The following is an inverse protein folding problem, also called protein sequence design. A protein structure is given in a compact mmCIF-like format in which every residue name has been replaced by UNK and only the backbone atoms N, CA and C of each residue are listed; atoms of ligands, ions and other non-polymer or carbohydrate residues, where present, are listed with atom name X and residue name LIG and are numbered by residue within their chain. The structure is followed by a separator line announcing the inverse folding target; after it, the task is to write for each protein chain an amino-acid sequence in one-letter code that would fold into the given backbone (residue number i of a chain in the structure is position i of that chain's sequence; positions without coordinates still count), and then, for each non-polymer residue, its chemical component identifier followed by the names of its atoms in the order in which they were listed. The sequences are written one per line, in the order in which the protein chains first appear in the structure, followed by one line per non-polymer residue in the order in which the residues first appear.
data_IF_766524576636
#
_entry.id   IF_766524576636
#
_cell.length_a   1.000
_cell.length_b   1.000
_cell.length_c   1.000
_cell.angle_alpha   90.00
_cell.angle_beta   90.00
_cell.angle_gamma   90.00
#
_symmetry.space_group_name_H-M   'P 1'
#
loop_
_entity.id
_entity.type
_entity.pdbx_description
1 polymer ?
#
# COMPACT_ATOMS: atom_id res chain seq x y z
N UNK A 1 -25.60 3.91 -32.92
CA UNK A 1 -25.27 4.07 -30.98
C UNK A 1 -24.47 2.67 -30.38
N UNK A 2 -25.52 1.24 -30.58
CA UNK A 2 -25.11 0.17 -29.90
C UNK A 2 -23.78 -0.62 -30.51
N UNK A 3 -22.70 -0.45 -31.57
CA UNK A 3 -21.81 -0.69 -32.14
C UNK A 3 -20.88 0.03 -31.10
N UNK A 4 -20.35 0.90 -30.54
CA UNK A 4 -19.48 1.97 -30.03
C UNK A 4 -19.22 1.47 -29.01
N UNK A 5 -20.70 0.88 -28.03
CA UNK A 5 -20.70 0.30 -26.65
C UNK A 5 -20.41 -0.97 -26.39
N UNK A 6 -20.31 -1.61 -27.67
CA UNK A 6 -20.09 -3.06 -27.60
C UNK A 6 -18.30 -2.84 -27.82
N UNK A 7 -18.23 -1.97 -28.71
CA UNK A 7 -16.67 -1.85 -28.88
C UNK A 7 -15.63 -1.65 -27.59
N UNK A 8 -16.38 -0.48 -26.63
CA UNK A 8 -15.60 -0.02 -25.29
C UNK A 8 -15.84 -1.35 -24.21
N UNK A 9 -16.96 -2.28 -24.43
CA UNK A 9 -16.82 -2.81 -23.79
C UNK A 9 -16.06 -4.51 -23.61
N UNK A 10 -15.99 -4.59 -24.81
CA UNK A 10 -15.18 -5.39 -25.70
C UNK A 10 -13.45 -5.25 -25.08
N UNK A 11 -13.23 -3.86 -25.55
CA UNK A 11 -11.94 -3.10 -24.89
C UNK A 11 -11.28 -3.29 -23.81
N UNK A 12 -12.42 -3.01 -22.87
CA UNK A 12 -12.50 -3.44 -21.42
C UNK A 12 -12.38 -4.76 -20.72
N UNK A 13 -12.99 -5.54 -20.99
CA UNK A 13 -12.86 -7.09 -21.20
C UNK A 13 -11.88 -7.59 -21.32
N UNK A 14 -11.35 -7.02 -22.68
CA UNK A 14 -9.91 -7.53 -22.93
C UNK A 14 -8.87 -7.09 -21.65
N UNK A 15 -9.13 -5.73 -21.64
CA UNK A 15 -7.86 -5.37 -20.60
C UNK A 15 -7.76 -5.86 -19.00
N UNK A 16 -8.80 -5.96 -18.90
CA UNK A 16 -9.37 -7.09 -17.64
C UNK A 16 -9.02 -8.43 -17.87
N UNK A 17 -8.73 -9.20 -18.58
CA UNK A 17 -8.77 -10.31 -19.18
C UNK A 17 -6.95 -10.37 -19.15
N UNK A 18 -6.54 -9.34 -19.48
CA UNK A 18 -4.87 -9.13 -20.01
C UNK A 18 -4.11 -9.34 -18.79
N UNK A 19 -5.09 -8.17 -17.59
CA UNK A 19 -4.43 -8.11 -16.21
C UNK A 19 -4.72 -9.20 -15.54
N UNK A 20 -5.75 -10.13 -15.17
CA UNK A 20 -5.78 -11.47 -14.69
C UNK A 20 -4.25 -12.49 -15.16
N UNK A 21 -4.41 -12.44 -16.70
CA UNK A 21 -3.34 -12.88 -17.24
C UNK A 21 -2.04 -12.85 -16.72
N UNK A 22 -2.20 -11.96 -17.23
CA UNK A 22 -0.84 -11.57 -16.30
C UNK A 22 -0.02 -11.88 -15.10
N UNK A 23 -0.90 -11.42 -13.81
CA UNK A 23 -1.10 -11.93 -12.23
C UNK A 23 -0.86 -13.35 -12.36
N UNK A 24 -1.78 -14.16 -12.85
CA UNK A 24 -1.19 -15.59 -13.12
C UNK A 24 -0.02 -15.94 -13.76
N UNK A 25 0.41 -15.42 -14.52
CA UNK A 25 1.60 -15.47 -15.26
C UNK A 25 3.36 -15.57 -14.15
N UNK A 26 2.87 -14.62 -13.92
CA UNK A 26 3.71 -13.67 -12.62
C UNK A 26 3.55 -14.96 -11.30
N UNK A 27 2.51 -15.12 -10.97
CA UNK A 27 2.02 -16.26 -9.42
C UNK A 27 2.77 -17.49 -10.14
N UNK A 28 2.59 -17.73 -11.11
CA UNK A 28 3.49 -19.21 -11.81
C UNK A 28 4.81 -19.32 -11.48
N UNK A 29 5.75 -18.10 -11.86
CA UNK A 29 7.16 -17.90 -11.59
C UNK A 29 7.71 -17.54 -10.44
N UNK A 30 6.52 -16.80 -9.56
CA UNK A 30 7.17 -16.86 -7.82
C UNK A 30 7.75 -18.19 -7.37
N UNK A 31 7.49 -19.48 -7.91
CA UNK A 31 8.09 -20.38 -7.18
C UNK A 31 8.83 -21.30 -8.26
N UNK A 32 9.63 -20.72 -9.29
CA UNK A 32 10.18 -21.19 -9.88
C UNK A 32 11.64 -20.43 -9.96
N UNK A 33 12.73 -20.83 -9.86
CA UNK A 33 14.03 -20.36 -9.69
C UNK A 33 14.42 -19.87 -11.02
N UNK A 34 15.29 -18.84 -11.52
CA UNK A 34 16.22 -18.69 -10.87
C UNK A 34 15.32 -17.12 -9.73
N UNK A 35 16.21 -16.89 -8.85
CA UNK A 35 15.55 -15.99 -7.63
C UNK A 35 16.65 -14.82 -7.77
N UNK A 36 17.02 -13.98 -7.75
CA UNK A 36 17.70 -12.33 -8.06
C UNK A 36 17.79 -12.07 -6.76
N UNK A 37 18.33 -12.28 -5.23
CA UNK A 37 18.38 -11.93 -3.96
C UNK A 37 18.67 -10.75 -3.61
N UNK A 38 19.72 -10.61 -4.30
CA UNK A 38 20.64 -9.15 -4.36
C UNK A 38 19.76 -7.75 -5.39
N UNK A 39 18.80 -8.06 -5.87
CA UNK A 39 18.24 -7.36 -6.30
C UNK A 39 17.04 -6.89 -5.73
N UNK A 40 16.48 -8.25 -4.83
CA UNK A 40 15.03 -8.37 -4.32
C UNK A 40 15.81 -7.11 -2.61
N UNK A 41 17.04 -7.20 -2.35
CA UNK A 41 17.68 -6.44 -1.33
C UNK A 41 17.49 -5.01 -1.42
N UNK A 42 17.99 -4.86 -2.92
CA UNK A 42 18.10 -3.42 -3.07
C UNK A 42 16.61 -2.54 -3.57
N UNK A 43 15.97 -3.39 -4.14
CA UNK A 43 14.57 -2.71 -3.85
C UNK A 43 13.99 -3.00 -2.86
N UNK A 44 14.18 -3.87 -1.53
CA UNK A 44 13.55 -3.54 -0.52
C UNK A 44 14.52 -2.13 0.47
N UNK A 45 15.73 -1.72 0.14
CA UNK A 45 16.03 -0.87 0.53
C UNK A 45 15.57 0.61 -0.02
N UNK A 46 15.80 0.71 -1.50
CA UNK A 46 14.84 1.21 -1.93
C UNK A 46 13.64 1.75 -1.98
N UNK A 47 12.90 1.04 -1.72
CA UNK A 47 10.86 1.14 -1.35
C UNK A 47 10.86 1.15 -0.08
N UNK A 48 11.76 0.99 0.93
CA UNK A 48 11.59 0.97 2.38
C UNK A 48 12.18 2.32 3.19
N UNK A 49 13.70 2.41 2.76
CA UNK A 49 14.27 3.82 3.38
C UNK A 49 13.91 4.56 2.74
N UNK A 50 13.66 4.95 1.77
CA UNK A 50 13.54 5.95 1.03
C UNK A 50 12.13 6.78 1.03
N UNK A 51 10.79 5.55 1.22
CA UNK A 51 9.66 6.18 2.04
C UNK A 51 9.54 6.30 3.46
N UNK A 52 10.72 5.92 4.28
CA UNK A 52 10.27 5.77 5.55
C UNK A 52 9.89 7.30 6.42
N UNK A 53 10.54 8.74 5.60
CA UNK A 53 10.42 9.71 5.82
C UNK A 53 8.99 10.27 5.54
N UNK A 54 8.68 10.08 4.80
CA UNK A 54 6.99 10.60 4.29
C UNK A 54 5.95 9.45 5.12
N UNK A 55 6.18 8.02 5.11
CA UNK A 55 5.65 7.85 6.43
C UNK A 55 5.58 8.15 7.07
N UNK A 56 6.62 8.64 7.85
CA UNK A 56 6.75 8.87 9.25
C UNK A 56 5.97 10.06 9.94
N UNK A 57 5.87 11.14 8.69
CA UNK A 57 5.11 12.68 8.32
C UNK A 57 3.95 12.98 8.63
N UNK A 58 3.69 11.66 7.58
CA UNK A 58 2.12 11.09 7.28
C UNK A 58 1.22 10.78 8.49
N UNK A 59 1.85 9.57 8.90
CA UNK A 59 1.64 8.76 10.49
C UNK A 59 1.14 9.89 11.94
N UNK A 60 2.23 10.79 11.48
CA UNK A 60 2.58 11.60 13.17
C UNK A 60 1.32 12.54 12.80
N UNK A 61 1.22 13.02 11.72
CA UNK A 61 -0.19 13.86 11.78
C UNK A 61 -1.70 13.60 11.91
N UNK A 62 -1.59 12.17 10.88
CA UNK A 62 -2.65 11.32 11.26
C UNK A 62 -3.08 11.07 12.26
N UNK A 63 -2.18 10.72 13.05
CA UNK A 63 -2.75 10.57 14.22
C UNK A 63 -3.08 11.58 15.51
N UNK A 64 -2.01 12.26 15.40
CA UNK A 64 -2.27 14.09 16.20
C UNK A 64 -3.66 14.26 15.31
N UNK A 65 -3.52 14.76 14.59
CA UNK A 65 -5.45 15.03 14.19
C UNK A 65 -6.48 14.28 14.76
N UNK A 66 -6.76 12.82 14.70
CA UNK A 66 -7.10 11.84 15.15
C UNK A 66 -8.09 11.74 16.55
N UNK A 67 -6.51 11.70 17.13
CA UNK A 67 -6.67 12.29 18.69
C UNK A 67 -7.26 13.72 19.14
N UNK A 68 -6.97 14.40 18.23
CA UNK A 68 -7.39 15.83 18.76
C UNK A 68 -9.26 15.81 18.08
N UNK A 69 -9.36 15.14 17.33
CA UNK A 69 -11.17 14.95 16.68
C UNK A 69 -11.79 14.39 18.17
N UNK A 70 -11.21 12.70 18.29
CA UNK A 70 -11.76 11.41 19.39
C UNK A 70 -12.09 12.15 20.36
N UNK A 71 -10.66 13.00 20.78
CA UNK A 71 -10.73 13.71 22.34
C UNK A 71 -11.78 14.77 22.48
N UNK A 72 -11.70 15.78 21.42
CA UNK A 72 -12.61 16.79 21.71
C UNK A 72 -14.44 16.45 21.71
N UNK A 73 -14.69 14.82 21.27
CA UNK A 73 -15.69 14.43 21.21
C UNK A 73 -16.15 13.62 22.68
N UNK A 74 -15.28 13.22 22.33
CA UNK A 74 -15.06 12.10 24.43
C UNK A 74 -15.24 12.85 25.03
N UNK A 75 -14.83 14.18 25.02
CA UNK A 75 -14.74 15.42 26.47
C UNK A 75 -16.05 15.67 26.73
N UNK A 76 -16.82 15.89 25.76
CA UNK A 76 -18.29 16.18 25.66
C UNK A 76 -19.09 15.14 26.65
N UNK A 77 -18.85 13.90 26.66
CA UNK A 77 -19.30 12.88 27.29
C UNK A 77 -18.80 12.03 28.42
N UNK A 78 -17.24 13.06 29.02
CA UNK A 78 -16.77 12.97 30.10
C UNK A 78 -15.90 11.57 30.16
N UNK A 79 -15.59 11.22 28.54
CA UNK A 79 -14.77 9.62 28.76
C UNK A 79 -13.88 9.75 27.81
N UNK A 80 -12.70 11.26 27.55
CA UNK A 80 -11.96 11.41 27.52
C UNK A 80 -10.19 10.12 27.60
N UNK A 81 -10.51 9.57 28.71
CA UNK A 81 -10.05 8.52 29.13
C UNK A 81 -9.80 7.18 27.83
N UNK A 82 -10.57 7.25 26.94
CA UNK A 82 -10.43 6.23 25.79
C UNK A 82 -10.25 6.22 24.88
N UNK A 83 -9.48 8.18 24.79
CA UNK A 83 -8.74 8.49 23.62
C UNK A 83 -7.73 7.58 23.18
N UNK A 84 -7.06 7.35 23.88
CA UNK A 84 -5.44 6.24 23.31
C UNK A 84 -5.75 5.05 22.62
N UNK A 85 -6.88 4.52 23.51
CA UNK A 85 -7.26 2.66 22.94
C UNK A 85 -8.29 3.02 21.32
N UNK A 86 -8.89 4.19 21.20
CA UNK A 86 -9.79 4.18 20.07
C UNK A 86 -8.86 4.92 18.62
N UNK A 87 -7.52 5.89 19.01
CA UNK A 87 -6.99 6.14 18.05
C UNK A 87 -6.07 4.86 17.88
N UNK A 88 -5.53 4.39 18.54
CA UNK A 88 -4.13 2.96 18.55
C UNK A 88 -5.45 1.89 17.36
N UNK A 89 -6.18 1.53 18.16
CA UNK A 89 -6.99 0.54 17.18
C UNK A 89 -7.84 1.12 15.91
N UNK A 90 -8.42 2.85 15.43
CA UNK A 90 -8.36 2.95 14.55
C UNK A 90 -7.35 3.14 13.45
N UNK A 91 -6.01 3.25 13.95
CA UNK A 91 -4.80 3.53 13.36
C UNK A 91 -4.58 2.21 12.90
N UNK A 92 -4.67 1.14 13.51
CA UNK A 92 -3.70 -0.22 13.01
C UNK A 92 -4.84 -0.88 12.06
N UNK A 93 -6.25 -0.84 12.83
CA UNK A 93 -6.66 -1.94 11.90
C UNK A 93 -7.14 -0.91 10.47
N UNK A 94 -7.58 0.45 10.42
CA UNK A 94 -8.16 0.64 8.86
C UNK A 94 -7.40 2.18 8.51
N UNK A 95 -7.28 2.84 9.16
CA UNK A 95 -6.11 4.14 8.37
C UNK A 95 -4.82 3.65 8.44
N UNK A 96 -4.20 3.29 9.23
CA UNK A 96 -2.70 3.27 8.95
C UNK A 96 -2.64 2.42 7.77
N UNK A 97 -3.09 1.41 7.67
CA UNK A 97 -2.63 0.43 6.52
C UNK A 97 -3.08 0.82 5.42
N UNK A 98 -4.40 1.91 5.44
CA UNK A 98 -5.06 2.48 3.99
C UNK A 98 -4.15 3.79 3.71
N UNK A 99 -3.82 4.62 4.66
CA UNK A 99 -3.09 5.65 4.21
C UNK A 99 -1.93 5.74 3.56
N UNK A 100 -1.06 4.57 4.46
CA UNK A 100 0.30 4.41 3.88
C UNK A 100 0.46 3.47 2.76
N UNK A 101 -0.64 2.55 2.28
CA UNK A 101 -0.98 2.16 1.15
C UNK A 101 -1.19 3.50 0.31
N UNK A 102 -1.81 4.24 0.20
CA UNK A 102 -2.19 5.15 -0.99
C UNK A 102 -1.00 6.26 -0.88
N UNK A 103 -0.11 6.46 -0.01
CA UNK A 103 1.05 7.66 0.05
C UNK A 103 2.11 6.12 -0.88
N UNK A 104 2.05 4.99 -0.03
CA UNK A 104 3.19 4.04 -1.13
C UNK A 104 2.67 3.83 -2.47
N UNK A 105 1.45 4.27 -2.87
CA UNK A 105 1.28 4.03 -4.27
C UNK A 105 1.37 5.06 -5.39
N UNK A 106 0.93 6.31 -4.40
CA UNK A 106 1.66 7.22 -5.19
C UNK A 106 3.51 7.67 -5.59
N UNK A 107 3.82 7.38 -4.55
CA UNK A 107 5.33 7.31 -4.63
C UNK A 107 6.36 6.09 -4.92
N UNK A 108 5.89 4.89 -4.60
CA UNK A 108 6.55 3.61 -4.41
C UNK A 108 5.96 3.24 -6.44
N UNK A 109 4.56 3.16 -6.11
CA UNK A 109 3.84 2.56 -7.36
C UNK A 109 3.87 3.28 -8.54
N UNK A 110 4.48 4.38 -8.42
CA UNK A 110 4.91 5.57 -9.48
C UNK A 110 5.87 5.25 -9.91
N UNK A 111 6.92 5.68 -9.15
CA UNK A 111 8.36 5.38 -9.80
C UNK A 111 8.75 3.68 -9.72
N UNK A 112 7.93 2.61 -9.71
CA UNK A 112 8.13 1.56 -10.71
C UNK A 112 7.37 1.42 -11.52
N UNK A 113 6.30 2.30 -11.89
CA UNK A 113 6.07 2.27 -13.28
C UNK A 113 6.73 3.03 -14.09
N UNK A 114 7.05 4.44 -13.53
CA UNK A 114 8.21 4.70 -14.56
C UNK A 114 9.27 4.60 -15.21
N UNK A 115 9.84 3.95 -13.93
CA UNK A 115 11.39 3.21 -14.27
C UNK A 115 10.89 2.10 -15.49
N UNK A 116 10.29 1.30 -15.25
CA UNK A 116 9.60 -0.19 -15.98
C UNK A 116 9.40 1.01 -17.70
N UNK A 117 8.35 1.42 -17.32
CA UNK A 117 7.96 2.44 -18.75
C UNK A 117 8.88 3.31 -19.69
N UNK A 118 9.69 3.53 -18.94
CA UNK A 118 11.38 4.30 -19.39
C UNK A 118 11.90 2.90 -20.00
N UNK A 119 11.93 1.82 -19.27
CA UNK A 119 13.29 1.21 -19.84
C UNK A 119 12.07 -0.06 -21.10
N UNK A 120 10.73 0.07 -21.30
CA UNK A 120 10.43 -0.31 -22.28
C UNK A 120 9.96 0.41 -23.53
N UNK A 121 10.20 2.13 -22.70
CA UNK A 121 10.07 2.84 -23.90
C UNK A 121 11.50 2.59 -25.29
N UNK A 122 12.86 2.61 -23.74
CA UNK A 122 14.04 2.57 -24.49
C UNK A 122 14.50 1.43 -24.90
N UNK A 123 13.44 0.20 -25.41
CA UNK A 123 13.36 -1.14 -26.04
C UNK A 123 14.71 -1.62 -24.91
N UNK A 124 15.20 -1.45 -23.45
CA UNK A 124 15.86 -2.01 -22.76
C UNK A 124 15.12 -4.06 -22.27
N UNK A 125 13.74 -3.22 -22.31
CA UNK A 125 13.37 -4.62 -22.24
C UNK A 125 13.50 -5.33 -23.17
N UNK A 126 13.37 -5.17 -24.41
CA UNK A 126 13.66 -6.49 -25.55
C UNK A 126 15.43 -6.85 -25.67
N UNK A 127 16.23 -5.84 -25.27
CA UNK A 127 16.92 -6.24 -25.13
C UNK A 127 17.37 -7.27 -24.36
N UNK A 128 16.95 -7.32 -23.07
CA UNK A 128 17.15 -8.13 -22.08
C UNK A 128 16.57 -9.56 -22.47
N UNK A 129 15.26 -10.20 -23.46
CA UNK A 129 14.85 -10.70 -23.81
C UNK A 129 15.45 -11.49 -25.26
N UNK A 130 15.83 -10.57 -26.14
CA UNK A 130 17.38 -11.35 -26.97
C UNK A 130 18.47 -11.81 -26.26
N UNK A 131 18.51 -11.40 -25.26
CA UNK A 131 19.82 -12.05 -24.24
C UNK A 131 19.22 -13.13 -23.37
N UNK A 132 18.15 -13.78 -23.69
CA UNK A 132 17.66 -15.15 -22.72
C UNK A 132 16.83 -14.68 -21.50
N UNK A 133 17.28 -13.06 -21.02
CA UNK A 133 16.89 -13.49 -19.70
C UNK A 133 15.57 -12.68 -19.47
N UNK A 134 14.88 -13.44 -18.66
CA UNK A 134 13.39 -13.34 -18.24
C UNK A 134 13.23 -11.49 -17.86
N UNK A 135 12.35 -10.84 -18.36
CA UNK A 135 12.37 -9.55 -17.78
C UNK A 135 11.17 -9.72 -16.61
N UNK A 136 10.08 -10.71 -16.59
CA UNK A 136 9.14 -10.89 -15.50
C UNK A 136 9.79 -11.42 -14.34
N UNK A 137 10.76 -11.65 -14.28
CA UNK A 137 11.65 -12.83 -13.06
C UNK A 137 12.71 -11.37 -11.97
N UNK A 138 12.86 -10.35 -13.76
CA UNK A 138 14.20 -9.61 -13.06
C UNK A 138 13.42 -8.27 -12.60
N UNK A 139 12.15 -7.93 -13.46
CA UNK A 139 12.04 -6.82 -12.62
C UNK A 139 10.54 -7.18 -12.07
N UNK A 140 9.71 -8.23 -12.25
CA UNK A 140 8.64 -7.91 -11.55
C UNK A 140 8.62 -8.51 -10.08
N UNK A 141 9.09 -9.64 -10.51
CA UNK A 141 9.62 -10.44 -9.01
C UNK A 141 10.43 -9.68 -7.92
N UNK A 142 11.09 -9.69 -8.59
CA UNK A 142 11.90 -8.62 -7.22
C UNK A 142 11.21 -7.69 -6.65
N UNK A 143 10.29 -6.72 -7.54
CA UNK A 143 9.56 -5.10 -6.90
C UNK A 143 8.44 -6.15 -6.12
N UNK A 144 7.48 -7.26 -6.45
CA UNK A 144 6.62 -7.61 -5.86
C UNK A 144 7.21 -8.17 -4.42
N UNK A 145 8.07 -9.24 -4.10
CA UNK A 145 8.44 -9.82 -3.00
C UNK A 145 8.76 -8.38 -2.03
N UNK A 146 9.82 -7.26 -2.97
CA UNK A 146 10.03 -6.19 -2.06
C UNK A 146 9.19 -5.55 -1.64
N UNK A 147 7.93 -4.83 -2.35
CA UNK A 147 6.62 -4.26 -1.87
C UNK A 147 6.10 -5.20 -0.94
N UNK A 148 5.53 -6.22 -1.12
CA UNK A 148 5.01 -7.03 -0.22
C UNK A 148 5.29 -7.60 1.38
N UNK A 149 6.66 -7.06 1.30
CA UNK A 149 7.42 -7.58 2.55
C UNK A 149 7.35 -5.88 3.52
N UNK A 150 7.74 -5.09 2.58
CA UNK A 150 8.28 -3.22 2.67
C UNK A 150 7.22 -2.74 3.66
N UNK A 151 5.72 -3.17 2.47
CA UNK A 151 4.44 -2.32 2.84
C UNK A 151 4.28 -2.47 4.49
N UNK A 152 4.11 -3.57 4.83
CA UNK A 152 3.93 -4.06 6.34
C UNK A 152 4.93 -3.71 7.05
N UNK A 153 5.46 -3.58 7.29
CA UNK A 153 6.86 -2.79 8.35
C UNK A 153 6.57 -1.47 7.78
N UNK A 154 6.73 -0.85 6.97
CA UNK A 154 6.12 0.36 6.86
C UNK A 154 5.02 1.28 7.60
N UNK A 155 3.89 0.28 7.63
CA UNK A 155 2.96 0.39 8.38
C UNK A 155 2.83 0.18 9.37
N UNK A 156 3.69 -0.43 10.28
CA UNK A 156 3.89 -1.04 11.30
C UNK A 156 5.19 0.07 12.03
N UNK A 157 5.59 0.76 11.94
CA UNK A 157 6.46 1.83 11.98
C UNK A 157 5.04 3.04 11.87
N UNK A 158 4.62 3.19 10.86
CA UNK A 158 3.52 3.90 10.83
C UNK A 158 2.45 4.35 12.41
N UNK A 159 2.19 3.38 12.40
CA UNK A 159 1.23 2.85 13.52
C UNK A 159 1.64 3.63 14.75
N UNK A 160 3.19 3.09 14.91
CA UNK A 160 3.22 3.50 16.26
C UNK A 160 3.77 5.10 16.16
N UNK A 161 4.28 5.39 14.93
CA UNK A 161 4.67 6.67 15.26
C UNK A 161 3.13 7.77 14.79
N UNK A 162 2.10 7.35 14.53
CA UNK A 162 1.06 7.93 15.00
C UNK A 162 0.19 7.85 16.41
N UNK A 163 0.18 6.26 17.06
CA UNK A 163 0.26 6.27 18.15
C UNK A 163 0.84 7.53 19.19
N UNK A 164 1.91 7.99 18.84
CA UNK A 164 3.13 8.77 19.30
C UNK A 164 2.33 10.51 19.03
N UNK A 165 2.07 10.75 18.28
CA UNK A 165 1.38 11.31 17.43
C UNK A 165 0.10 12.39 18.83
N UNK A 166 -0.90 11.02 18.79
CA UNK A 166 -2.25 10.67 19.49
C UNK A 166 -1.54 11.21 21.37
N UNK A 167 -0.80 10.54 21.93
CA UNK A 167 -0.19 10.79 22.77
C UNK A 167 -0.04 12.18 22.74
N UNK A 168 1.19 12.72 22.26
CA UNK A 168 1.30 14.07 22.48
C UNK A 168 0.28 15.17 22.36
N UNK A 169 -1.05 14.83 21.85
CA UNK A 169 -2.16 15.47 22.03
C UNK A 169 -3.40 15.17 23.43
N UNK A 170 -2.97 13.69 23.80
CA UNK A 170 -3.40 13.17 24.82
C UNK A 170 -2.97 13.96 26.11
N UNK A 171 -1.43 14.14 25.92
CA UNK A 171 -1.02 14.74 27.36
C UNK A 171 -1.31 16.28 27.34
N UNK A 172 -0.82 17.04 26.27
CA UNK A 172 -0.77 18.73 26.22
C UNK A 172 -1.89 19.14 25.76
N UNK A 173 -3.58 18.73 25.57
CA UNK A 173 -4.48 18.93 25.51
C UNK A 173 -5.59 18.72 25.66
N UNK A 174 -5.46 17.38 26.23
CA UNK A 174 -6.27 16.69 27.08
C UNK A 174 -6.48 16.42 28.18
N UNK A 175 -4.73 16.45 28.92
CA UNK A 175 -4.40 16.79 30.45
C UNK A 175 -4.28 15.21 30.85
N UNK A 176 -4.15 14.15 30.17
CA UNK A 176 -3.67 13.22 30.22
C UNK A 176 -2.29 13.00 30.88
N UNK A 177 -1.99 12.45 31.70
CA UNK A 177 -0.87 11.54 31.86
C UNK A 177 -0.39 9.98 30.66
N UNK A 178 0.67 10.68 30.48
CA UNK A 178 1.79 9.81 29.34
C UNK A 178 1.46 8.50 29.47
N UNK A 179 1.52 7.61 30.99
CA UNK A 179 1.20 6.67 31.50
C UNK A 179 -0.41 5.80 31.39
N UNK A 180 -1.14 6.54 31.16
CA UNK A 180 -2.61 6.65 31.14
C UNK A 180 -2.80 6.10 29.61
N UNK A 181 -2.12 6.90 29.06
CA UNK A 181 -2.76 7.25 27.52
C UNK A 181 -1.70 5.57 26.76
N UNK A 182 -0.77 5.40 27.42
CA UNK A 182 -0.23 4.26 26.91
C UNK A 182 -1.35 3.14 27.26
N UNK A 183 -1.64 2.66 29.09
CA UNK A 183 -1.91 1.67 28.97
C UNK A 183 -3.29 1.73 28.06
N UNK A 184 -4.29 3.07 28.26
CA UNK A 184 -5.32 2.62 27.56
C UNK A 184 -5.19 2.42 25.78
N UNK A 185 -4.01 2.56 25.07
CA UNK A 185 -3.77 2.15 23.87
C UNK A 185 -3.27 0.68 24.40
N UNK A 186 -2.28 0.11 24.93
CA UNK A 186 -2.14 -1.46 25.16
C UNK A 186 -3.54 -2.55 25.29
N UNK A 187 -4.15 -1.76 26.25
CA UNK A 187 -5.44 -2.25 26.92
C UNK A 187 -6.14 -2.39 25.80
N UNK A 188 -6.71 -1.51 24.87
CA UNK A 188 -7.28 -1.65 23.70
C UNK A 188 -7.22 -2.74 22.53
N UNK A 189 -5.76 -2.72 22.21
CA UNK A 189 -5.24 -3.39 20.98
C UNK A 189 -5.28 -4.94 21.80
N UNK A 190 -6.23 -5.87 20.46
CA UNK A 190 -6.22 -6.97 20.87
C UNK A 190 -5.50 -7.64 19.24
N UNK A 191 -5.30 -9.37 19.79
CA UNK A 191 -4.21 -9.68 18.70
C UNK A 191 -4.74 -10.03 17.26
N UNK A 192 -6.17 -9.73 16.98
CA UNK A 192 -6.58 -9.92 16.01
C UNK A 192 -6.46 -8.36 15.22
N UNK A 193 -6.61 -6.83 15.72
CA UNK A 193 -6.42 -5.83 15.26
C UNK A 193 -4.92 -5.90 14.60
N UNK A 194 -3.98 -6.27 14.84
CA UNK A 194 -2.29 -6.42 14.77
C UNK A 194 -2.26 -7.43 13.50
N UNK A 195 -2.75 -8.60 13.94
CA UNK A 195 -3.22 -9.25 12.33
C UNK A 195 -3.64 -8.56 11.35
N UNK A 196 -4.77 -7.82 11.68
CA UNK A 196 -5.25 -7.27 10.39
C UNK A 196 -4.58 -6.26 9.61
N UNK A 197 -3.94 -5.57 10.67
CA UNK A 197 -3.03 -4.71 9.99
C UNK A 197 -1.59 -4.74 9.98
N UNK A 198 -1.52 -6.04 9.50
CA UNK A 198 -0.38 -6.18 8.82
C UNK A 198 -0.83 -7.31 7.50
N UNK A 199 -1.87 -8.16 7.54
CA UNK A 199 -2.54 -9.03 6.86
C UNK A 199 -3.18 -8.13 5.52
N UNK A 200 -3.34 -6.65 5.66
CA UNK A 200 -3.51 -5.78 4.71
C UNK A 200 -2.82 -5.10 3.59
N UNK A 201 -1.70 -4.55 4.69
CA UNK A 201 -0.92 -4.05 3.88
C UNK A 201 0.19 -5.19 2.96
N UNK A 202 -0.31 -6.43 3.37
CA UNK A 202 0.56 -7.36 2.65
C UNK A 202 0.22 -7.69 1.16
N UNK A 203 -1.48 -7.94 1.41
CA UNK A 203 -2.06 -7.22 -0.21
C UNK A 203 -2.45 -6.07 -0.96
N UNK A 204 -1.89 -5.34 -0.05
CA UNK A 204 -2.01 -4.01 -0.41
C UNK A 204 -0.64 -3.63 -1.28
N UNK A 205 0.52 -4.04 -1.05
CA UNK A 205 2.19 -4.41 -1.66
C UNK A 205 2.07 -4.77 -2.41
N UNK A 206 1.61 -6.31 -3.02
CA UNK A 206 1.48 -7.20 -3.51
C UNK A 206 0.34 -6.64 -5.16
N UNK A 207 -0.36 -5.71 -4.90
CA UNK A 207 -1.29 -5.53 -5.24
C UNK A 207 -0.88 -4.13 -6.24
N UNK A 208 -0.39 -3.15 -5.10
CA UNK A 208 0.18 -2.42 -5.70
C UNK A 208 1.75 -2.41 -7.01
N UNK A 209 2.23 -2.92 -6.27
CA UNK A 209 3.66 -3.50 -7.37
C UNK A 209 2.96 -4.44 -8.47
N UNK A 210 2.39 -4.98 -8.78
CA UNK A 210 1.71 -5.65 -9.45
C UNK A 210 0.86 -4.65 -10.89
N UNK A 211 -0.11 -3.83 -10.33
CA UNK A 211 -0.42 -2.46 -11.17
C UNK A 211 0.57 -1.92 -11.69
N UNK A 212 1.52 -1.73 -10.78
CA UNK A 212 2.78 -1.02 -11.29
C UNK A 212 3.60 -1.27 -12.64
N UNK A 213 4.03 -2.55 -12.31
CA UNK A 213 4.66 -3.38 -13.38
C UNK A 213 3.57 -3.38 -14.48
N UNK A 214 2.63 -3.54 -13.97
CA UNK A 214 1.48 -4.21 -15.77
C UNK A 214 1.14 -2.83 -16.56
N UNK A 215 1.38 -1.47 -15.89
CA UNK A 215 0.95 -0.81 -16.93
C UNK A 215 2.56 0.29 -17.41
N UNK A 216 3.92 0.04 -16.26
CA UNK A 216 4.75 -0.08 -17.03
C UNK A 216 5.43 -0.49 -18.25
N UNK A 217 4.97 -2.50 -18.40
CA UNK A 217 5.69 -3.16 -19.10
C UNK A 217 4.34 -2.77 -20.13
N UNK A 218 3.50 -2.22 -20.26
CA UNK A 218 2.62 -1.84 -21.24
C UNK A 218 2.53 -0.60 -21.73
N UNK A 219 3.45 0.09 -21.32
CA UNK A 219 3.70 2.04 -21.81
C UNK A 219 4.39 1.75 -23.28
N UNK A 220 3.67 3.04 -24.17
CA UNK A 220 3.88 2.96 -25.05
C UNK A 220 3.80 4.73 -25.28
N UNK A 221 4.50 5.18 -26.48
CA UNK A 221 4.12 6.30 -26.79
C UNK A 221 5.35 7.23 -26.42
N UNK A 222 6.42 7.12 -26.16
CA UNK A 222 7.68 7.78 -25.57
C UNK A 222 7.67 8.38 -24.28
N UNK A 223 8.43 9.30 -23.40
CA UNK A 223 8.09 10.08 -22.72
C UNK A 223 6.63 10.39 -22.13
N UNK A 224 5.80 10.82 -22.58
CA UNK A 224 4.62 11.12 -22.79
C UNK A 224 3.56 10.09 -22.08
N UNK A 225 3.83 8.68 -22.86
CA UNK A 225 3.17 7.31 -22.45
C UNK A 225 3.41 6.99 -21.28
N UNK A 226 4.54 6.94 -20.88
CA UNK A 226 5.36 6.84 -19.14
C UNK A 226 4.33 7.84 -18.34
N UNK A 227 4.42 9.21 -18.53
CA UNK A 227 3.76 9.68 -17.33
C UNK A 227 1.89 9.36 -17.18
N UNK A 228 1.47 9.08 -18.61
CA UNK A 228 0.34 8.89 -19.10
C UNK A 228 -0.20 7.20 -17.78
N UNK A 229 0.84 6.46 -18.07
CA UNK A 229 0.90 5.16 -17.62
C UNK A 229 1.15 5.36 -15.85
N UNK A 230 2.14 5.98 -15.45
CA UNK A 230 2.18 6.50 -13.70
C UNK A 230 1.19 6.98 -13.49
N UNK A 231 0.05 8.24 -13.85
CA UNK A 231 -1.36 8.51 -13.38
C UNK A 231 -2.22 7.44 -13.41
N UNK A 232 -2.21 6.46 -14.40
CA UNK A 232 -3.04 5.27 -14.22
C UNK A 232 -3.21 4.53 -12.80
N UNK A 233 -1.55 3.78 -13.21
CA UNK A 233 -1.07 3.50 -11.74
C UNK A 233 -1.42 3.70 -10.56
N UNK A 234 -1.42 5.17 -10.46
CA UNK A 234 -1.60 5.75 -8.51
C UNK A 234 -3.00 5.94 -8.61
N UNK A 235 -4.08 6.18 -9.74
CA UNK A 235 -5.73 6.00 -9.64
C UNK A 235 -6.13 4.66 -9.79
N UNK A 236 -5.84 3.50 -10.76
CA UNK A 236 -5.98 2.15 -10.37
C UNK A 236 -6.13 1.51 -8.73
N UNK A 237 -4.53 1.70 -8.27
CA UNK A 237 -3.62 1.29 -6.91
C UNK A 237 -4.85 2.13 -6.18
N UNK A 238 -4.90 2.76 -6.18
CA UNK A 238 -6.20 4.00 -5.51
C UNK A 238 -7.60 3.54 -5.43
N UNK A 239 -7.87 2.90 -6.16
CA UNK A 239 -9.53 2.46 -6.01
C UNK A 239 -9.10 0.77 -5.59
N UNK A 240 -8.44 0.85 -6.21
CA UNK A 240 -7.81 -1.13 -5.66
C UNK A 240 -7.75 -1.49 -4.23
N UNK A 241 -7.01 -0.56 -3.62
CA UNK A 241 -6.94 -0.30 -1.88
C UNK A 241 -8.20 0.01 -1.24
N UNK A 242 -8.88 0.79 -1.60
CA UNK A 242 -10.66 0.81 -1.29
C UNK A 242 -11.38 0.08 -1.31
N UNK A 243 -11.41 -0.93 -2.43
CA UNK A 243 -12.27 -1.79 -2.94
C UNK A 243 -11.64 -3.01 -1.76
N UNK A 244 -10.64 -3.56 -2.08
CA UNK A 244 -9.89 -4.33 -1.44
C UNK A 244 -10.02 -4.24 0.21
N UNK A 245 -9.54 -3.02 1.07
CA UNK A 245 -10.02 -2.54 2.61
C UNK A 245 -11.78 -3.06 2.23
N UNK A 246 -12.47 -2.94 2.18
CA UNK A 246 -13.87 -3.29 2.47
C UNK A 246 -14.26 -4.47 2.11
N UNK A 247 -13.68 -5.71 1.48
CA UNK A 247 -13.55 -6.55 1.45
C UNK A 247 -12.58 -7.40 2.17
N UNK A 248 -11.40 -6.89 2.67
CA UNK A 248 -10.82 -7.86 4.05
C UNK A 248 -11.17 -7.28 5.02
N UNK A 249 -12.10 -6.10 5.27
CA UNK A 249 -12.54 -5.96 6.67
C UNK A 249 -14.12 -6.80 6.83
N UNK A 250 -14.79 -7.15 5.46
CA UNK A 250 -16.20 -7.65 5.85
C UNK A 250 -15.56 -9.29 5.89
N UNK A 251 -14.59 -9.85 5.11
CA UNK A 251 -14.09 -11.25 5.21
C UNK A 251 -13.46 -11.72 6.67
N UNK A 252 -12.73 -10.20 7.14
CA UNK A 252 -12.23 -10.70 9.03
C UNK A 252 -13.05 -10.87 9.58
N UNK A 253 -14.24 -9.63 9.56
CA UNK A 253 -15.31 -9.76 10.24
C UNK A 253 -16.51 -10.82 10.10
N UNK A 254 -16.33 -11.70 9.21
CA UNK A 254 -17.07 -13.17 9.05
C UNK A 254 -16.43 -13.46 10.12
N UNK A 255 -15.17 -14.20 10.05
CA UNK A 255 -14.36 -14.91 10.53
C UNK A 255 -14.49 -14.92 12.24
N UNK A 256 -15.11 -13.49 12.72
CA UNK A 256 -15.34 -13.25 14.12
C UNK A 256 -14.20 -12.62 14.59
N UNK A 257 -12.94 -12.26 13.30
CA UNK A 257 -11.80 -11.16 13.92
C UNK A 257 -12.03 -9.60 13.57
#
# INVERSE_FOLDING_TARGET
MPQSFIKIAKSACLQVYHFFAFHWEVGRRLFRPPYYPQIIWEQMDRIGVESLSIVVLVSFFTGFVLAFQIGYALMRFGAKLYVGGIVAVSLVRELGPVLIAMVFAGRVGAGITAEIGSMQVSEQIDAMRALATDPLRKLVLTRLVAATIMLPILVMVGDLIGVLGGLLVGVMNLGLTAAFYKSSVVNSLVFNDLFSGVLKPIVFGAMISMVACYFGLNTSGGTRGVGEAVTRTVVVSSVLIFLLDAVITKVLYLVGM
#
